data_IF_381442055630
#
_entry.id   IF_381442055630
#
_cell.length_a   1.000
_cell.length_b   1.000
_cell.length_c   1.000
_cell.angle_alpha   90.00
_cell.angle_beta   90.00
_cell.angle_gamma   90.00
#
_symmetry.space_group_name_H-M   'P 1'
#
loop_
_entity.id
_entity.type
_entity.pdbx_description
1 polymer ?
#
# COMPACT_ATOMS: atom_id res chain seq x y z
N UNK A 1 -9.75 43.92 -7.67
CA UNK A 1 -8.91 42.97 -7.65
C UNK A 1 -7.39 43.10 -7.83
N UNK A 2 -6.57 43.15 -6.96
CA UNK A 2 -5.09 44.03 -6.60
C UNK A 2 -4.13 43.13 -7.14
N UNK A 3 -3.39 43.36 -9.03
CA UNK A 3 -2.89 42.85 -9.79
C UNK A 3 -1.87 42.76 -8.78
N UNK A 4 -1.01 41.20 -8.92
CA UNK A 4 0.36 40.91 -8.20
C UNK A 4 1.57 41.21 -9.19
N UNK A 5 2.41 42.27 -8.71
CA UNK A 5 3.24 42.72 -9.24
C UNK A 5 4.46 41.05 -9.38
N UNK A 6 4.88 41.55 -10.69
CA UNK A 6 6.49 40.69 -10.78
C UNK A 6 7.09 40.67 -10.06
N UNK A 7 7.65 41.64 -9.45
CA UNK A 7 8.50 41.85 -8.40
C UNK A 7 7.82 40.60 -7.49
N UNK A 8 6.61 41.06 -6.89
CA UNK A 8 6.30 40.08 -5.98
C UNK A 8 6.19 38.51 -6.22
N UNK A 9 6.11 38.04 -7.37
CA UNK A 9 6.18 36.39 -7.48
C UNK A 9 7.65 36.50 -7.95
N UNK A 10 8.34 36.90 -8.08
CA UNK A 10 10.05 37.11 -7.97
C UNK A 10 10.39 36.99 -7.16
N UNK A 11 10.10 37.46 -5.87
CA UNK A 11 10.44 37.27 -4.45
C UNK A 11 9.69 36.04 -3.46
N UNK A 12 8.04 35.61 -3.87
CA UNK A 12 7.88 34.22 -4.10
C UNK A 12 8.52 32.88 -4.05
N UNK A 13 8.81 33.29 -5.52
CA UNK A 13 9.70 32.40 -6.06
C UNK A 13 10.90 32.09 -5.47
N UNK A 14 12.28 33.38 -5.22
CA UNK A 14 12.92 32.86 -4.39
C UNK A 14 12.79 32.14 -3.05
N UNK A 15 12.01 32.58 -2.45
CA UNK A 15 11.16 32.29 -0.53
C UNK A 15 11.18 30.78 -0.70
N UNK A 16 10.07 30.11 -2.05
CA UNK A 16 9.68 29.33 -1.73
C UNK A 16 11.17 27.91 -2.58
N UNK A 17 12.05 28.63 -3.26
CA UNK A 17 13.01 27.62 -3.69
C UNK A 17 14.22 27.78 -2.96
N UNK A 18 14.42 28.58 -1.90
CA UNK A 18 15.19 28.31 -0.59
C UNK A 18 15.19 27.30 0.00
N UNK A 19 13.38 27.74 0.62
CA UNK A 19 12.50 26.71 1.80
C UNK A 19 12.85 24.89 1.14
N UNK A 20 13.30 25.30 -0.52
CA UNK A 20 13.35 23.55 -0.88
C UNK A 20 14.30 23.35 -0.98
N UNK A 21 15.06 24.29 -0.96
CA UNK A 21 16.58 23.58 -1.09
C UNK A 21 16.63 23.26 0.39
N UNK A 22 16.53 24.20 1.28
CA UNK A 22 16.56 23.53 2.90
C UNK A 22 15.91 22.50 3.47
N UNK A 23 14.76 22.31 2.81
CA UNK A 23 14.66 21.04 3.25
C UNK A 23 14.99 19.87 2.36
N UNK A 24 15.35 20.24 1.20
CA UNK A 24 15.41 18.84 0.54
C UNK A 24 17.53 18.47 1.23
N UNK A 25 17.71 19.45 1.51
CA UNK A 25 19.01 19.43 2.20
C UNK A 25 19.38 18.90 3.69
N UNK A 26 17.97 18.78 4.20
CA UNK A 26 18.15 19.04 5.47
C UNK A 26 17.72 17.61 5.74
N UNK A 27 16.75 16.96 4.94
CA UNK A 27 15.87 15.51 5.03
C UNK A 27 16.00 14.83 3.38
N UNK A 28 17.21 14.35 3.00
CA UNK A 28 17.54 14.22 1.91
C UNK A 28 16.73 13.27 1.62
N UNK A 29 16.49 12.18 0.33
CA UNK A 29 16.09 10.93 0.14
C UNK A 29 16.88 9.86 0.51
N UNK A 30 16.79 8.75 1.39
CA UNK A 30 17.11 7.79 1.35
C UNK A 30 17.60 6.96 0.02
N UNK A 31 18.24 7.40 -0.54
CA UNK A 31 19.11 6.69 -1.73
C UNK A 31 19.95 5.20 -1.80
N UNK A 32 20.07 4.08 -1.70
CA UNK A 32 21.09 2.95 -2.18
C UNK A 32 21.83 3.10 -2.85
N UNK A 33 23.03 3.46 -2.64
CA UNK A 33 24.27 3.04 -3.90
C UNK A 33 24.43 2.01 -4.01
N UNK A 34 23.50 1.68 -5.35
CA UNK A 34 23.06 -0.01 -5.55
C UNK A 34 25.31 -0.22 -5.98
N UNK A 35 25.76 0.77 -6.12
CA UNK A 35 27.38 0.37 -6.83
C UNK A 35 28.07 -0.14 -5.90
N UNK A 36 27.52 0.31 -4.34
CA UNK A 36 28.17 -0.02 -3.68
C UNK A 36 27.97 -1.43 -2.51
N UNK A 37 27.16 -1.69 -2.79
CA UNK A 37 26.12 -3.10 -2.54
C UNK A 37 26.83 -4.59 -3.05
N UNK A 38 27.57 -5.49 -2.48
CA UNK A 38 28.22 -6.27 -2.92
C UNK A 38 26.76 -7.28 -2.50
N UNK A 39 25.87 -7.48 -3.61
CA UNK A 39 24.89 -8.83 -3.03
C UNK A 39 25.20 -10.17 -2.89
N UNK A 40 26.66 -10.29 -3.58
CA UNK A 40 27.65 -11.85 -3.44
C UNK A 40 28.07 -12.18 -1.61
N UNK A 41 28.29 -11.09 -1.24
CA UNK A 41 28.08 -11.15 -0.28
C UNK A 41 27.75 -11.20 1.16
N UNK A 42 26.08 -11.42 1.15
CA UNK A 42 25.14 -12.02 1.52
C UNK A 42 24.70 -13.83 1.23
N UNK A 43 24.95 -14.62 2.06
CA UNK A 43 24.93 -15.91 2.11
C UNK A 43 24.00 -15.72 2.87
N UNK A 44 22.70 -16.96 2.38
CA UNK A 44 21.70 -17.46 3.03
C UNK A 44 22.04 -18.97 2.58
N UNK A 45 21.04 -19.57 3.83
CA UNK A 45 20.81 -20.86 3.45
C UNK A 45 20.63 -21.67 2.53
N UNK A 46 20.71 -22.68 2.45
CA UNK A 46 20.08 -23.50 0.97
C UNK A 46 18.30 -23.60 0.64
N UNK A 47 17.87 -23.40 1.99
CA UNK A 47 16.16 -23.69 2.19
C UNK A 47 16.53 -22.43 2.81
N UNK A 48 16.66 -21.12 2.55
CA UNK A 48 16.11 -19.91 3.24
C UNK A 48 14.54 -19.28 1.77
N UNK A 49 13.59 -19.01 2.13
CA UNK A 49 12.53 -18.58 1.22
C UNK A 49 12.63 -17.26 0.99
N UNK A 50 12.82 -17.18 -0.16
CA UNK A 50 12.02 -15.51 -0.36
C UNK A 50 10.54 -15.72 -1.22
N UNK A 51 9.81 -14.52 -0.47
CA UNK A 51 8.53 -14.15 -0.68
C UNK A 51 8.16 -12.99 -0.58
N UNK A 52 6.71 -12.58 -1.06
CA UNK A 52 6.14 -11.39 -0.76
C UNK A 52 5.00 -11.74 0.08
N UNK A 53 4.54 -10.53 0.40
CA UNK A 53 3.14 -10.90 1.88
C UNK A 53 2.02 -9.42 1.35
N UNK A 54 1.04 -9.66 1.57
CA UNK A 54 -0.38 -8.96 1.53
C UNK A 54 -1.24 -9.19 2.59
N UNK A 55 -1.99 -8.42 2.74
CA UNK A 55 -3.36 -8.48 3.44
C UNK A 55 -4.38 -8.22 3.03
N UNK A 56 -5.88 -9.05 3.56
CA UNK A 56 -6.76 -9.14 2.29
C UNK A 56 -7.56 -7.30 2.17
N UNK A 57 -7.52 -7.07 3.71
CA UNK A 57 -8.23 -5.71 3.27
C UNK A 57 -7.47 -4.44 2.66
N UNK A 58 -5.77 -4.93 2.69
CA UNK A 58 -5.00 -3.79 1.79
C UNK A 58 -4.84 -3.90 0.32
N UNK A 59 -5.33 -5.26 -0.06
CA UNK A 59 -5.23 -5.41 -1.63
C UNK A 59 -6.67 -5.90 -2.01
N UNK A 60 -7.25 -6.33 -1.91
CA UNK A 60 -8.12 -7.30 -2.24
C UNK A 60 -9.44 -6.66 -3.16
N UNK A 61 -9.48 -5.38 -1.93
CA UNK A 61 -10.60 -4.17 -2.27
C UNK A 61 -12.04 -5.12 -1.78
N UNK A 62 -13.31 -4.04 -1.53
CA UNK A 62 -15.02 -4.72 -1.47
C UNK A 62 -15.20 -5.14 0.02
N UNK A 63 -13.92 -5.20 0.79
CA UNK A 63 -14.25 -5.47 2.30
C UNK A 63 -15.27 -4.83 3.24
N UNK A 64 -15.96 -4.57 2.97
CA UNK A 64 -17.03 -3.19 3.18
C UNK A 64 -17.73 -3.77 4.77
N UNK A 65 -16.93 -5.26 5.08
CA UNK A 65 -17.99 -5.57 6.67
C UNK A 65 -17.06 -5.94 7.64
N UNK A 66 -15.86 -5.88 7.78
CA UNK A 66 -14.86 -5.86 8.86
C UNK A 66 -14.52 -5.02 10.21
N UNK A 67 -14.08 -5.09 11.14
CA UNK A 67 -13.20 -3.39 11.93
C UNK A 67 -12.77 -2.51 10.91
N UNK A 68 -11.67 -3.10 10.31
CA UNK A 68 -10.64 -2.20 9.06
C UNK A 68 -12.11 -1.35 8.58
N UNK A 69 -13.01 -1.75 7.28
CA UNK A 69 -13.73 -0.77 7.42
C UNK A 69 -14.76 0.13 8.28
N UNK A 70 -15.07 -0.38 9.27
CA UNK A 70 -15.70 0.70 10.50
C UNK A 70 -14.57 1.69 10.83
N UNK A 71 -13.35 1.27 10.76
CA UNK A 71 -12.37 2.05 11.32
C UNK A 71 -11.90 3.07 10.41
N UNK A 72 -12.13 2.87 9.22
CA UNK A 72 -11.84 3.66 8.16
C UNK A 72 -12.80 4.51 7.78
N UNK A 73 -13.82 4.57 7.89
CA UNK A 73 -15.15 5.45 8.08
C UNK A 73 -15.18 6.00 9.26
N UNK A 74 -14.21 6.18 10.54
CA UNK A 74 -14.63 6.42 11.69
C UNK A 74 -13.82 8.19 11.80
N UNK A 75 -14.04 8.80 13.05
CA UNK A 75 -13.50 9.74 13.36
C UNK A 75 -12.77 9.55 14.45
N UNK A 76 -11.14 10.05 14.92
CA UNK A 76 -10.46 10.10 16.76
C UNK A 76 -11.24 11.49 16.73
N UNK A 77 -10.49 11.70 17.62
CA UNK A 77 -11.11 13.38 18.83
C UNK A 77 -10.95 14.51 17.71
N UNK A 78 -11.77 15.52 17.90
CA UNK A 78 -11.74 16.77 17.16
C UNK A 78 -12.01 16.49 16.06
N UNK A 79 -12.84 15.47 15.33
CA UNK A 79 -13.48 15.42 14.19
C UNK A 79 -12.67 15.11 12.79
N UNK A 80 -11.17 14.34 13.27
CA UNK A 80 -10.28 14.42 12.16
C UNK A 80 -10.75 12.82 12.02
N UNK A 81 -10.35 12.53 10.46
CA UNK A 81 -10.88 11.40 9.97
C UNK A 81 -9.59 9.98 10.73
N UNK A 82 -10.05 8.85 10.79
CA UNK A 82 -8.78 7.80 11.39
C UNK A 82 -7.30 7.61 10.50
N UNK A 83 -8.16 7.51 9.08
CA UNK A 83 -6.84 7.06 8.15
C UNK A 83 -6.36 8.86 7.64
N UNK A 84 -5.37 8.83 7.40
CA UNK A 84 -4.40 10.20 6.53
C UNK A 84 -5.77 10.40 5.22
N UNK A 85 -6.31 11.43 4.88
CA UNK A 85 -6.77 11.95 4.28
C UNK A 85 -8.45 12.22 4.25
N UNK A 86 -8.87 10.77 4.80
CA UNK A 86 -10.00 9.92 4.99
C UNK A 86 -10.17 9.11 4.12
N UNK A 87 -8.61 8.31 3.48
CA UNK A 87 -8.83 7.46 2.37
C UNK A 87 -9.26 6.01 2.72
N UNK A 88 -9.92 5.39 1.78
CA UNK A 88 -10.76 4.23 1.65
C UNK A 88 -9.78 3.26 1.33
N UNK A 89 -9.82 1.52 2.13
CA UNK A 89 -9.38 0.93 1.08
C UNK A 89 -10.16 0.72 -0.18
N UNK A 90 -11.72 0.65 -0.21
CA UNK A 90 -12.42 0.57 -1.63
C UNK A 90 -12.44 -0.16 -2.37
N UNK A 91 -11.72 -0.14 -3.96
CA UNK A 91 -10.98 -1.05 -4.65
C UNK A 91 -9.62 -1.70 -4.32
N UNK A 92 -9.14 -0.84 -3.33
CA UNK A 92 -7.73 -1.56 -3.00
C UNK A 92 -6.70 -1.47 -4.60
N UNK A 93 -5.55 -2.56 -4.21
CA UNK A 93 -4.86 -2.85 -5.68
C UNK A 93 -5.97 -4.19 -6.45
N UNK A 94 -6.96 -3.86 -6.25
CA UNK A 94 -8.25 -4.98 -6.78
C UNK A 94 -7.81 -6.36 -7.05
N UNK A 95 -6.90 -7.25 -6.27
CA UNK A 95 -6.00 -7.98 -6.01
C UNK A 95 -7.38 -9.16 -5.81
N UNK A 96 -8.14 -8.86 -5.52
CA UNK A 96 -9.74 -9.53 -5.87
C UNK A 96 -9.94 -10.47 -7.25
N UNK A 97 -9.70 -9.61 -7.98
CA UNK A 97 -10.15 -9.54 -9.27
C UNK A 97 -8.52 -9.90 -10.36
N UNK A 98 -7.56 -9.33 -10.18
CA UNK A 98 -6.22 -9.68 -10.44
C UNK A 98 -5.27 -10.08 -9.94
N UNK A 99 -5.35 -11.39 -9.01
CA UNK A 99 -4.92 -12.02 -8.57
C UNK A 99 -3.66 -13.16 -9.38
N UNK A 100 -4.18 -13.07 -10.53
CA UNK A 100 -3.46 -14.50 -11.61
C UNK A 100 -2.30 -13.30 -12.22
N UNK A 101 -2.66 -11.99 -12.51
CA UNK A 101 -1.36 -11.19 -12.94
C UNK A 101 -0.64 -11.02 -11.89
N UNK A 102 -0.96 -10.74 -10.81
CA UNK A 102 -0.18 -10.57 -9.50
C UNK A 102 0.59 -11.42 -9.15
N UNK A 103 -0.34 -12.91 -9.32
CA UNK A 103 1.35 -14.29 -9.15
C UNK A 103 1.98 -13.92 -10.10
N UNK A 104 1.58 -14.06 -11.72
CA UNK A 104 2.46 -13.78 -12.61
C UNK A 104 3.52 -12.78 -12.05
N UNK A 105 3.35 -11.52 -11.47
CA UNK A 105 4.28 -10.60 -11.70
C UNK A 105 5.19 -11.08 -10.11
N UNK A 106 4.76 -11.76 -9.27
CA UNK A 106 5.63 -12.66 -8.11
C UNK A 106 6.87 -13.53 -9.08
N UNK A 107 5.90 -14.36 -9.58
CA UNK A 107 6.61 -14.75 -10.35
C UNK A 107 8.26 -14.49 -11.09
N UNK A 108 7.42 -13.34 -11.76
CA UNK A 108 8.89 -12.46 -12.82
C UNK A 108 10.18 -11.26 -11.77
N UNK A 109 9.34 -11.25 -10.71
CA UNK A 109 10.48 -11.17 -9.48
C UNK A 109 11.18 -12.24 -8.76
N UNK A 110 11.17 -13.43 -9.08
CA UNK A 110 11.95 -14.72 -9.30
C UNK A 110 11.98 -14.83 -7.74
N UNK A 111 10.59 -14.97 -6.95
CA UNK A 111 10.10 -15.02 -5.54
C UNK A 111 8.97 -16.42 -6.04
N UNK A 112 9.37 -17.59 -4.73
CA UNK A 112 8.65 -18.95 -4.86
C UNK A 112 7.36 -18.60 -4.02
N UNK A 113 7.02 -18.11 -3.13
CA UNK A 113 6.64 -17.93 -1.79
C UNK A 113 5.36 -16.38 -1.81
N UNK A 114 4.43 -17.13 -1.69
CA UNK A 114 3.56 -15.91 -1.38
C UNK A 114 2.77 -15.74 0.09
N UNK A 115 2.91 -14.60 0.94
CA UNK A 115 2.15 -14.78 2.16
C UNK A 115 0.47 -13.97 2.22
N UNK A 116 -0.39 -14.83 2.00
CA UNK A 116 -1.52 -13.60 2.23
C UNK A 116 -2.40 -13.90 3.00
N UNK A 117 -3.23 -12.67 3.67
CA UNK A 117 -4.54 -13.36 4.72
C UNK A 117 -5.94 -13.29 3.63
N UNK A 118 -6.25 -14.35 4.33
CA UNK A 118 -7.80 -14.29 4.00
C UNK A 118 -9.02 -13.70 5.15
N UNK A 119 -10.02 -12.89 3.96
CA UNK A 119 -10.78 -12.17 4.69
C UNK A 119 -11.92 -13.09 5.59
N UNK A 120 -11.94 -12.94 6.66
CA UNK A 120 -13.20 -13.43 7.25
C UNK A 120 -14.47 -12.87 7.08
N UNK A 121 -14.32 -11.69 6.80
CA UNK A 121 -16.12 -11.21 6.66
C UNK A 121 -16.15 -11.07 5.43
N UNK A 122 -15.77 -11.74 4.51
CA UNK A 122 -16.36 -12.53 3.04
C UNK A 122 -16.55 -14.00 3.19
N UNK A 123 -15.84 -14.83 3.87
CA UNK A 123 -16.24 -15.98 4.08
C UNK A 123 -17.53 -16.27 5.13
N UNK A 124 -17.62 -15.34 5.85
CA UNK A 124 -18.66 -15.57 6.98
C UNK A 124 -19.02 -13.84 6.97
N UNK A 125 -20.08 -13.62 6.12
CA UNK A 125 -20.70 -12.01 6.07
C UNK A 125 -21.80 -12.06 6.98
N UNK A 126 -22.32 -12.82 7.81
CA UNK A 126 -23.00 -12.56 9.22
C UNK A 126 -22.66 -13.65 9.78
N UNK A 127 -22.64 -13.55 11.20
CA UNK A 127 -22.19 -14.95 11.68
C UNK A 127 -23.46 -16.25 11.80
N UNK A 128 -22.97 -16.97 11.53
CA UNK A 128 -23.87 -18.64 10.97
C UNK A 128 -23.95 -18.37 9.71
N UNK A 129 -23.69 -17.32 8.87
CA UNK A 129 -23.89 -17.62 7.45
C UNK A 129 -22.24 -17.33 6.34
N UNK A 130 -22.37 -18.13 5.77
CA UNK A 130 -21.28 -18.83 5.16
C UNK A 130 -21.16 -18.43 3.63
N UNK A 131 -20.76 -17.92 3.22
CA UNK A 131 -20.27 -17.72 1.15
C UNK A 131 -19.41 -18.51 0.71
N UNK A 132 -19.89 -19.97 1.02
CA UNK A 132 -18.61 -20.84 0.09
C UNK A 132 -18.23 -20.46 -1.39
N UNK A 133 -18.62 -19.26 -2.32
CA UNK A 133 -18.16 -19.01 -3.58
C UNK A 133 -16.59 -18.34 -2.62
N UNK A 134 -16.54 -17.36 -1.55
CA UNK A 134 -15.63 -16.57 -1.29
C UNK A 134 -14.33 -17.50 -1.22
N UNK A 135 -14.94 -18.96 -0.81
CA UNK A 135 -14.05 -20.12 -0.37
C UNK A 135 -13.26 -20.61 -1.75
N UNK A 136 -14.11 -21.04 -2.63
CA UNK A 136 -13.64 -21.21 -3.65
C UNK A 136 -13.02 -20.50 -4.45
N UNK A 137 -12.90 -19.58 -4.53
CA UNK A 137 -11.92 -18.38 -5.11
C UNK A 137 -11.09 -18.24 -4.67
N UNK A 138 -10.73 -18.11 -2.85
CA UNK A 138 -9.28 -18.04 -2.22
C UNK A 138 -8.56 -20.17 -2.82
N UNK A 139 -9.26 -21.28 -3.15
CA UNK A 139 -8.67 -22.55 -3.43
C UNK A 139 -8.54 -22.57 -4.83
N UNK A 140 -9.03 -21.39 -6.22
CA UNK A 140 -8.91 -21.31 -7.33
C UNK A 140 -7.33 -21.37 -7.54
N UNK A 141 -6.76 -22.67 -8.04
CA UNK A 141 -5.24 -23.24 -8.34
C UNK A 141 -5.41 -22.67 -9.94
N UNK A 142 -4.17 -21.95 -10.32
CA UNK A 142 -4.03 -22.16 -11.83
C UNK A 142 -3.65 -23.14 -12.37
#
# INVERSE_FOLDING_TARGET
>A
MKKISFISLTIIFWIWLTLVIHFNYKNPELEWNWTTIDTKSFVFPEDFIWGTATSAHQVEGGNLNNNWYVFENGFKDSNIPNIYNGDKSGIASNHWNLYLEDIQLMKELDVDHYRFSIEWSKIEPKKGVFDNSVVDHYKKKN
#
